data_IF_397692634174
#
_entry.id   IF_397692634174
#
_cell.length_a   1.000
_cell.length_b   1.000
_cell.length_c   1.000
_cell.angle_alpha   90.00
_cell.angle_beta   90.00
_cell.angle_gamma   90.00
#
_symmetry.space_group_name_H-M   'P 1'
#
loop_
_entity.id
_entity.type
_entity.pdbx_description
1 polymer ?
#
# COMPACT_ATOMS: atom_id res chain seq x y z
N UNK A 1 34.87 3.19 -51.94
CA UNK A 1 34.18 1.89 -52.86
C UNK A 1 34.31 0.64 -52.18
N UNK A 2 32.74 0.14 -52.39
CA UNK A 2 32.73 -1.38 -52.85
C UNK A 2 33.36 -2.36 -52.36
N UNK A 3 32.87 -3.20 -51.42
CA UNK A 3 33.03 -4.80 -51.70
C UNK A 3 34.49 -5.78 -52.21
N UNK A 4 34.53 -6.36 -51.50
CA UNK A 4 34.62 -8.16 -51.69
C UNK A 4 35.65 -8.34 -50.71
N UNK A 5 35.50 -9.34 -50.26
CA UNK A 5 35.95 -10.58 -49.75
C UNK A 5 35.16 -11.12 -48.24
N UNK A 6 34.30 -12.01 -48.43
CA UNK A 6 34.02 -13.16 -48.07
C UNK A 6 32.07 -13.52 -48.41
N UNK A 7 32.60 -14.08 -50.09
CA UNK A 7 31.65 -15.04 -50.20
C UNK A 7 32.17 -16.42 -50.21
N UNK A 8 32.42 -17.11 -49.35
CA UNK A 8 32.38 -18.53 -49.66
C UNK A 8 32.41 -19.04 -48.08
N UNK A 9 31.65 -20.33 -48.06
CA UNK A 9 31.03 -21.15 -47.40
C UNK A 9 29.81 -20.50 -46.74
N UNK A 10 28.50 -20.22 -47.71
CA UNK A 10 27.17 -20.74 -47.47
C UNK A 10 26.69 -21.61 -48.67
N UNK A 11 26.72 -23.24 -48.29
CA UNK A 11 25.89 -24.28 -48.65
C UNK A 11 26.38 -25.69 -48.38
N UNK A 12 25.57 -26.46 -47.19
CA UNK A 12 25.11 -27.37 -47.18
C UNK A 12 25.77 -28.50 -46.21
N UNK A 13 24.99 -28.84 -45.43
CA UNK A 13 25.14 -29.85 -44.03
C UNK A 13 25.00 -29.08 -43.36
N UNK A 14 24.08 -29.37 -41.82
CA UNK A 14 23.22 -30.58 -41.71
C UNK A 14 22.36 -30.16 -40.25
N UNK A 15 21.36 -30.47 -39.97
CA UNK A 15 20.83 -30.71 -39.02
C UNK A 15 21.29 -31.10 -37.82
N UNK A 16 21.46 -30.28 -36.54
CA UNK A 16 21.48 -30.78 -35.22
C UNK A 16 21.82 -29.81 -34.34
N UNK A 17 20.98 -29.31 -33.74
CA UNK A 17 20.29 -28.60 -32.69
C UNK A 17 19.53 -28.41 -32.11
N UNK A 18 19.50 -29.72 -31.31
CA UNK A 18 18.46 -30.48 -30.54
C UNK A 18 18.57 -29.61 -29.23
N UNK A 19 17.29 -28.49 -28.87
CA UNK A 19 17.22 -27.64 -28.14
C UNK A 19 17.02 -28.07 -26.87
N UNK A 20 17.64 -27.93 -25.83
CA UNK A 20 17.53 -28.66 -24.48
C UNK A 20 16.49 -27.83 -23.75
N UNK A 21 15.37 -28.32 -23.95
CA UNK A 21 14.31 -27.52 -22.99
C UNK A 21 14.37 -28.24 -21.94
N UNK A 22 15.10 -27.55 -21.27
CA UNK A 22 14.61 -28.48 -19.60
C UNK A 22 13.24 -27.87 -19.27
N UNK A 23 11.98 -28.67 -18.90
CA UNK A 23 11.27 -27.57 -18.14
C UNK A 23 11.74 -27.15 -17.22
N UNK A 24 10.95 -25.85 -17.69
CA UNK A 24 10.66 -24.46 -16.61
C UNK A 24 10.32 -24.85 -15.84
N UNK A 25 10.02 -25.91 -14.79
CA UNK A 25 9.18 -25.90 -13.91
C UNK A 25 7.98 -24.62 -13.52
N UNK A 26 7.16 -24.47 -13.65
CA UNK A 26 6.13 -23.30 -13.44
C UNK A 26 6.77 -22.43 -12.36
N UNK A 27 7.01 -21.27 -11.92
CA UNK A 27 7.66 -21.05 -11.17
C UNK A 27 6.18 -21.00 -9.90
N UNK A 28 6.46 -21.89 -8.85
CA UNK A 28 5.34 -21.84 -8.07
C UNK A 28 5.42 -20.77 -7.13
N UNK A 29 3.85 -20.35 -7.46
CA UNK A 29 3.79 -19.12 -6.66
C UNK A 29 3.71 -19.62 -5.15
N UNK A 30 4.99 -18.86 -4.97
CA UNK A 30 5.57 -18.99 -3.27
C UNK A 30 4.32 -18.14 -2.78
N UNK A 31 3.20 -18.77 -2.30
CA UNK A 31 2.48 -18.14 -0.95
C UNK A 31 3.19 -18.15 0.08
N UNK A 32 3.79 -17.25 0.44
CA UNK A 32 3.99 -16.90 2.09
C UNK A 32 3.37 -17.91 2.70
N UNK A 33 3.53 -18.51 3.55
CA UNK A 33 2.58 -19.10 4.82
C UNK A 33 1.84 -17.86 5.47
N UNK A 34 0.19 -17.53 5.83
CA UNK A 34 -0.28 -16.51 5.97
C UNK A 34 0.54 -16.30 7.29
N UNK A 35 1.14 -15.18 7.48
CA UNK A 35 1.54 -14.13 8.93
C UNK A 35 1.03 -14.95 9.93
N UNK A 36 1.64 -15.76 10.99
CA UNK A 36 1.39 -15.89 12.26
C UNK A 36 1.11 -14.54 13.28
N UNK A 37 0.44 -14.49 14.74
CA UNK A 37 0.51 -13.42 15.43
C UNK A 37 1.68 -13.29 15.41
N UNK A 38 2.63 -14.27 15.55
CA UNK A 38 3.92 -14.00 16.37
C UNK A 38 5.16 -13.54 15.10
N UNK A 39 4.45 -13.73 13.38
CA UNK A 39 5.25 -13.15 12.65
C UNK A 39 5.09 -11.09 12.57
N UNK A 40 4.31 -10.72 13.26
CA UNK A 40 3.58 -9.27 13.29
C UNK A 40 3.74 -8.89 14.52
N UNK A 41 4.23 -9.41 15.77
CA UNK A 41 4.04 -9.21 16.75
C UNK A 41 5.17 -8.00 17.21
N UNK A 42 4.71 -6.69 17.93
CA UNK A 42 5.74 -5.85 18.38
C UNK A 42 6.49 -6.60 19.66
N UNK A 43 7.31 -5.75 20.03
CA UNK A 43 8.32 -6.11 21.08
C UNK A 43 6.67 -6.05 22.54
N UNK A 44 6.69 -6.90 23.08
CA UNK A 44 6.08 -7.45 24.54
C UNK A 44 6.36 -5.58 26.04
N UNK A 45 7.52 -5.20 25.23
CA UNK A 45 7.65 -4.45 26.14
C UNK A 45 7.32 -3.07 25.40
N UNK A 46 6.96 -2.69 24.09
CA UNK A 46 6.11 -1.43 23.77
C UNK A 46 4.55 -1.33 23.81
N UNK A 47 4.60 -0.66 25.08
CA UNK A 47 3.02 0.05 25.29
C UNK A 47 2.68 1.04 24.04
N UNK A 48 1.39 0.88 24.25
CA UNK A 48 0.36 2.18 23.63
C UNK A 48 -0.76 2.36 24.04
N UNK A 49 -1.57 3.93 23.85
CA UNK A 49 -2.40 4.79 24.76
C UNK A 49 -3.55 4.92 23.76
N UNK A 50 -4.59 4.52 24.77
CA UNK A 50 -5.71 4.40 23.93
C UNK A 50 -6.28 6.01 23.98
N UNK A 51 -5.84 6.89 22.84
CA UNK A 51 -6.63 8.45 23.16
C UNK A 51 -8.11 8.81 23.43
N UNK A 52 -8.99 9.76 23.57
CA UNK A 52 -10.03 10.10 23.69
C UNK A 52 -10.16 10.68 22.51
N UNK A 53 -11.74 10.43 22.15
CA UNK A 53 -12.34 10.69 20.50
C UNK A 53 -11.95 11.94 20.23
N UNK A 54 -11.93 13.20 21.11
CA UNK A 54 -11.40 14.85 20.49
C UNK A 54 -9.77 14.81 19.95
N UNK A 55 -9.10 13.71 20.64
CA UNK A 55 -7.44 13.88 19.83
C UNK A 55 -7.62 13.22 18.83
N UNK A 56 -8.19 12.11 18.64
CA UNK A 56 -8.57 11.36 17.68
C UNK A 56 -9.12 12.15 15.83
N UNK A 57 -10.26 12.67 16.32
CA UNK A 57 -10.89 13.50 15.43
C UNK A 57 -9.94 14.66 15.12
N UNK A 58 -9.32 15.42 16.07
CA UNK A 58 -8.27 16.07 15.61
C UNK A 58 -6.96 15.68 14.74
N UNK A 59 -6.18 14.65 14.88
CA UNK A 59 -5.73 13.73 14.34
C UNK A 59 -6.25 13.11 12.96
N UNK A 60 -7.59 13.01 12.50
CA UNK A 60 -7.64 12.47 11.37
C UNK A 60 -7.76 13.89 10.44
N UNK A 61 -8.98 15.05 11.06
CA UNK A 61 -8.90 16.17 10.26
C UNK A 61 -7.60 16.73 10.02
N UNK A 62 -6.27 17.17 10.65
CA UNK A 62 -4.66 17.12 10.43
C UNK A 62 -4.35 16.17 9.39
N UNK A 63 -4.15 14.95 9.03
CA UNK A 63 -3.90 13.82 8.31
C UNK A 63 -4.49 14.27 6.68
N UNK A 64 -5.65 14.15 6.72
CA UNK A 64 -6.70 14.84 5.27
C UNK A 64 -5.98 15.86 4.90
N UNK A 65 -4.88 16.74 5.67
CA UNK A 65 -3.93 17.91 4.86
C UNK A 65 -2.94 17.53 4.63
N UNK A 66 -2.08 16.50 4.99
CA UNK A 66 -0.90 16.55 5.50
C UNK A 66 -0.32 16.76 6.79
N UNK A 67 -1.03 17.16 7.56
CA UNK A 67 -0.72 18.27 8.89
C UNK A 67 -0.04 17.47 9.74
N UNK A 68 0.05 16.01 9.63
CA UNK A 68 0.71 15.28 11.10
C UNK A 68 2.21 15.53 10.86
N UNK A 69 2.73 14.70 9.88
CA UNK A 69 4.12 14.76 9.63
C UNK A 69 4.70 15.06 7.71
N UNK A 70 4.41 16.16 7.46
CA UNK A 70 4.82 16.89 6.35
C UNK A 70 6.58 16.39 6.17
N UNK A 71 6.40 15.86 4.93
CA UNK A 71 7.93 15.40 4.27
C UNK A 71 8.82 14.52 5.32
N UNK A 72 8.38 14.13 6.34
CA UNK A 72 8.42 12.49 6.94
C UNK A 72 8.86 11.58 6.32
N UNK A 73 9.67 10.91 5.90
CA UNK A 73 10.39 9.68 5.06
C UNK A 73 8.93 8.38 5.16
N UNK A 74 8.30 8.39 6.33
CA UNK A 74 7.26 7.30 6.52
C UNK A 74 5.78 7.72 6.13
N UNK A 75 6.46 8.90 7.15
CA UNK A 75 4.57 8.65 7.21
C UNK A 75 4.44 10.74 6.52
N UNK A 76 4.88 10.95 5.87
CA UNK A 76 4.44 11.87 5.08
C UNK A 76 3.59 11.59 3.45
N UNK A 77 2.84 12.15 3.68
CA UNK A 77 2.04 12.05 2.14
C UNK A 77 2.48 12.42 0.96
N UNK A 78 2.80 11.87 -0.01
CA UNK A 78 2.92 11.81 -1.53
C UNK A 78 1.89 13.08 -2.10
N UNK A 79 2.52 13.35 -2.78
CA UNK A 79 1.73 14.19 -4.01
C UNK A 79 0.18 13.46 -4.53
N UNK A 80 -0.86 14.08 -4.74
CA UNK A 80 -1.90 12.91 -5.15
C UNK A 80 -1.92 13.66 -6.64
N UNK A 81 -2.47 12.33 -7.15
CA UNK A 81 -2.86 12.99 -8.53
C UNK A 81 -4.28 13.24 -9.04
N UNK A 82 -4.79 14.34 -9.87
CA UNK A 82 -6.02 14.47 -9.89
C UNK A 82 -6.63 14.65 -11.04
N UNK A 83 -7.79 14.75 -11.62
CA UNK A 83 -8.13 15.18 -12.87
C UNK A 83 -8.28 13.60 -13.51
N UNK A 84 -8.85 14.27 -15.12
CA UNK A 84 -9.85 12.98 -15.44
C UNK A 84 -8.52 12.02 -16.23
N UNK A 85 -8.91 10.69 -16.28
CA UNK A 85 -7.89 9.97 -16.65
C UNK A 85 -7.15 10.00 -17.62
N UNK A 86 -7.21 10.86 -18.57
CA UNK A 86 -6.37 11.26 -19.75
C UNK A 86 -5.80 12.67 -19.49
N UNK A 87 -5.70 12.79 -18.45
CA UNK A 87 -5.16 14.12 -18.11
C UNK A 87 -4.73 14.95 -16.50
N UNK A 88 -4.26 13.71 -15.95
CA UNK A 88 -3.53 13.64 -14.40
C UNK A 88 -3.19 15.09 -14.34
N UNK A 89 -3.05 15.29 -13.02
CA UNK A 89 -1.87 16.02 -12.82
C UNK A 89 -1.63 15.92 -10.89
N UNK A 90 -0.50 16.40 -10.80
CA UNK A 90 -0.19 16.28 -9.33
C UNK A 90 -0.28 17.18 -8.73
N UNK A 91 -1.24 17.36 -7.45
CA UNK A 91 -1.31 18.27 -6.59
C UNK A 91 -0.87 18.18 -5.17
N UNK A 92 -1.45 19.28 -3.99
CA UNK A 92 -1.05 19.17 -2.93
C UNK A 92 -2.27 17.45 -2.42
N UNK A 93 -1.02 16.91 -1.41
CA UNK A 93 -2.10 15.65 -0.95
C UNK A 93 -3.51 16.50 0.03
N UNK A 94 -4.26 15.77 -0.45
CA UNK A 94 -5.73 15.85 0.06
C UNK A 94 -6.44 14.88 0.38
N UNK A 95 -7.47 14.34 1.43
CA UNK A 95 -8.14 13.25 1.59
C UNK A 95 -9.39 14.50 2.67
N UNK A 96 -10.84 13.62 2.55
CA UNK A 96 -12.00 14.06 2.80
C UNK A 96 -11.24 13.04 4.66
N UNK A 97 -11.51 14.42 5.42
CA UNK A 97 -11.53 13.97 6.79
C UNK A 97 -12.40 13.06 7.03
N UNK A 98 -13.45 13.31 6.98
CA UNK A 98 -14.85 12.60 7.01
C UNK A 98 -14.72 11.13 6.21
N UNK A 99 -14.10 11.05 5.43
CA UNK A 99 -13.93 9.56 4.73
C UNK A 99 -12.45 8.83 5.51
N UNK A 100 -11.33 8.94 6.05
CA UNK A 100 -10.52 9.21 7.13
C UNK A 100 -11.08 8.43 8.39
N UNK A 101 -11.97 8.98 8.72
CA UNK A 101 -12.77 8.79 9.84
C UNK A 101 -13.85 7.49 9.83
N UNK A 102 -14.45 7.69 8.46
CA UNK A 102 -15.10 6.70 8.37
C UNK A 102 -14.52 5.38 8.29
N UNK A 103 -13.09 5.24 7.59
CA UNK A 103 -12.30 4.24 7.39
C UNK A 103 -11.70 3.55 8.79
N UNK A 104 -11.40 4.68 9.50
CA UNK A 104 -10.94 4.21 10.67
C UNK A 104 -11.84 3.63 11.89
N UNK A 105 -13.06 4.13 11.49
CA UNK A 105 -14.78 3.88 12.11
C UNK A 105 -14.47 2.20 11.90
N UNK A 106 -14.52 1.74 10.73
CA UNK A 106 -14.93 0.35 10.20
C UNK A 106 -13.78 -0.10 10.24
N UNK A 107 -12.51 0.06 10.28
CA UNK A 107 -11.48 -0.55 10.86
C UNK A 107 -11.40 -1.17 11.97
N UNK A 108 -11.07 -0.21 12.86
CA UNK A 108 -11.50 -0.52 14.04
C UNK A 108 -11.95 0.11 15.61
N UNK A 109 -13.04 0.07 15.31
CA UNK A 109 -14.01 1.54 16.01
C UNK A 109 -13.38 2.31 16.96
N UNK A 110 -12.10 3.30 15.84
CA UNK A 110 -11.35 4.19 16.56
C UNK A 110 -10.55 3.62 18.29
N UNK A 111 -10.17 2.11 17.57
CA UNK A 111 -9.24 1.97 18.87
C UNK A 111 -8.13 1.85 18.08
N UNK A 112 -6.95 2.67 18.99
CA UNK A 112 -5.56 2.12 18.61
C UNK A 112 -5.26 1.10 19.41
N UNK A 113 -5.57 1.21 21.18
CA UNK A 113 -4.82 0.65 21.93
C UNK A 113 -5.64 -0.40 22.95
N UNK A 114 -5.72 -1.44 23.63
CA UNK A 114 -6.32 -2.05 24.80
C UNK A 114 -6.13 -2.60 25.78
N UNK A 115 -5.79 -2.41 27.26
CA UNK A 115 -5.53 -2.50 28.21
C UNK A 115 -4.29 -1.84 28.26
N UNK A 116 -3.42 -0.89 27.32
CA UNK A 116 -2.03 -0.39 27.55
C UNK A 116 -1.34 -1.27 26.38
N UNK A 117 -2.14 -2.21 25.46
CA UNK A 117 -0.95 -3.15 24.50
C UNK A 117 -1.63 -2.18 23.26
N UNK A 118 -0.86 -2.49 22.14
CA UNK A 118 -1.91 -2.05 20.71
C UNK A 118 -2.86 -2.61 20.27
N UNK A 119 -3.49 -2.64 19.70
CA UNK A 119 -4.58 -3.43 18.84
C UNK A 119 -3.76 -3.82 17.64
N UNK A 120 -4.17 -5.13 17.87
CA UNK A 120 -3.09 -6.47 16.46
C UNK A 120 -4.20 -7.20 15.98
N UNK A 121 -4.96 -7.19 14.81
CA UNK A 121 -5.81 -8.16 14.44
C UNK A 121 -5.05 -9.57 14.08
N UNK A 122 -5.90 -10.61 14.14
CA UNK A 122 -5.22 -12.08 13.60
C UNK A 122 -4.51 -12.23 12.54
N UNK A 123 -4.81 -11.22 11.88
CA UNK A 123 -3.81 -10.72 9.81
C UNK A 123 -2.97 -9.95 10.35
N UNK A 124 -2.59 -9.52 11.32
CA UNK A 124 -1.58 -8.28 11.36
C UNK A 124 -1.88 -6.86 11.74
N UNK A 125 -3.04 -6.50 11.60
CA UNK A 125 -3.91 -5.05 11.52
C UNK A 125 -2.92 -4.48 12.58
N UNK A 126 -2.61 -3.43 12.39
CA UNK A 126 -1.90 -2.42 13.88
C UNK A 126 -3.13 -1.12 13.72
N UNK A 127 -3.70 -1.38 14.86
CA UNK A 127 -4.23 -0.06 15.49
C UNK A 127 -5.59 0.22 14.72
N UNK A 128 -5.84 2.17 14.93
CA UNK A 128 -6.55 2.57 14.73
C UNK A 128 -7.04 2.49 13.06
N UNK A 129 -6.35 2.45 12.44
CA UNK A 129 -6.27 2.46 10.85
C UNK A 129 -6.37 0.93 9.91
N UNK A 130 -5.99 0.04 10.64
CA UNK A 130 -5.68 -1.34 10.76
C UNK A 130 -4.75 -1.48 9.22
N UNK A 131 -3.63 -0.80 9.68
CA UNK A 131 -1.72 -1.29 9.10
C UNK A 131 -1.81 -2.10 8.94
N UNK A 132 -1.91 -3.38 8.13
CA UNK A 132 -1.61 -4.79 8.06
C UNK A 132 0.12 -5.09 7.90
N UNK A 133 0.90 -4.42 7.16
CA UNK A 133 2.20 -4.36 7.14
C UNK A 133 2.75 -3.12 6.89
N UNK A 134 3.69 -2.31 7.32
CA UNK A 134 4.77 -1.44 7.21
C UNK A 134 5.58 -1.30 5.72
N UNK A 135 4.53 -1.88 4.58
CA UNK A 135 5.70 -2.44 3.61
C UNK A 135 5.85 -0.90 2.91
N UNK A 136 7.25 -0.35 3.29
CA UNK A 136 7.29 1.26 2.43
C UNK A 136 8.44 0.15 1.38
N UNK A 137 8.28 0.74 -0.11
CA UNK A 137 7.89 0.44 -1.26
C UNK A 137 9.11 -0.48 -1.89
N UNK A 138 8.81 -1.18 -3.16
CA UNK A 138 7.64 -0.36 -4.06
C UNK A 138 6.72 -1.44 -3.99
N UNK A 139 5.52 -0.69 -4.58
CA UNK A 139 4.18 -0.95 -4.07
C UNK A 139 3.68 -1.77 -5.48
N UNK A 140 5.17 -3.64 -5.28
CA UNK A 140 4.44 -3.71 -7.09
C UNK A 140 3.48 -4.94 -6.78
N UNK A 141 2.07 -4.70 -7.10
CA UNK A 141 0.76 -5.47 -7.19
C UNK A 141 0.24 -6.22 -5.86
N UNK A 142 -1.30 -5.42 -5.83
CA UNK A 142 -2.28 -6.00 -5.39
C UNK A 142 -2.08 -7.20 -4.29
N UNK A 143 -1.61 -6.82 -2.81
CA UNK A 143 -1.94 -7.21 -1.70
C UNK A 143 -0.14 -7.42 -0.64
N UNK A 144 -0.47 -7.00 0.92
CA UNK A 144 0.83 -6.80 1.47
C UNK A 144 1.79 -7.96 1.65
N UNK A 145 2.78 -8.71 0.50
CA UNK A 145 3.16 -9.34 0.74
C UNK A 145 4.76 -8.52 0.62
N UNK A 146 5.86 -8.63 1.31
CA UNK A 146 6.90 -8.51 1.40
C UNK A 146 7.85 -7.50 2.45
N UNK A 147 9.25 -7.99 3.52
CA UNK A 147 9.76 -8.00 4.36
C UNK A 147 10.34 -6.53 3.47
N UNK A 148 10.48 -4.99 3.71
CA UNK A 148 11.00 -3.46 3.89
C UNK A 148 12.88 -4.29 3.64
N UNK A 149 13.33 -3.91 2.67
CA UNK A 149 14.95 -4.27 2.32
C UNK A 149 15.16 -2.91 3.47
N UNK A 150 14.59 -1.88 3.71
CA UNK A 150 15.07 -1.00 4.93
C UNK A 150 15.21 -1.47 6.37
N UNK A 151 16.67 -1.41 6.43
CA UNK A 151 16.73 -1.96 7.97
C UNK A 151 15.92 -1.33 9.09
N UNK A 152 15.56 -0.18 9.14
CA UNK A 152 15.11 0.76 10.07
C UNK A 152 13.57 0.79 9.83
N UNK A 153 13.11 -0.05 9.26
CA UNK A 153 11.59 -0.11 8.80
C UNK A 153 11.12 -0.44 10.28
N UNK A 154 11.02 -1.36 10.92
CA UNK A 154 11.00 -1.88 12.36
C UNK A 154 10.62 -1.07 13.41
N UNK A 155 11.74 0.14 13.60
CA UNK A 155 11.96 0.82 14.55
C UNK A 155 11.27 2.19 13.83
N UNK A 156 11.15 2.51 12.74
CA UNK A 156 10.94 3.50 11.77
C UNK A 156 9.85 4.09 11.37
N UNK A 157 8.86 2.77 11.76
CA UNK A 157 7.56 2.44 11.03
C UNK A 157 6.92 1.67 11.53
N UNK A 158 6.88 0.52 11.93
CA UNK A 158 6.49 -0.38 12.36
C UNK A 158 5.98 -0.20 13.95
N UNK A 159 7.10 -0.14 15.01
CA UNK A 159 6.75 0.33 16.15
C UNK A 159 5.92 1.32 16.41
N UNK A 160 5.96 2.45 16.20
CA UNK A 160 5.19 3.96 15.58
C UNK A 160 3.92 3.51 15.33
N UNK A 161 3.74 2.89 14.35
CA UNK A 161 2.53 2.84 13.57
C UNK A 161 1.43 1.82 14.35
N UNK A 162 2.45 1.13 15.68
CA UNK A 162 1.35 -0.14 16.24
C UNK A 162 1.11 1.11 17.79
N UNK A 163 1.69 1.81 18.39
CA UNK A 163 1.95 2.75 19.48
C UNK A 163 1.16 4.03 19.50
N UNK A 164 1.61 4.32 18.18
CA UNK A 164 0.94 6.17 18.20
C UNK A 164 -0.25 5.92 17.37
N UNK A 165 -1.50 6.80 17.89
CA UNK A 165 -2.71 6.70 17.12
C UNK A 165 -2.28 7.94 15.84
N UNK A 166 -1.57 9.03 16.51
CA UNK A 166 -0.96 9.44 14.88
C UNK A 166 -0.09 9.30 14.14
N UNK A 167 1.14 8.33 14.59
CA UNK A 167 1.20 7.56 13.15
C UNK A 167 0.50 6.23 12.41
N UNK A 168 -0.64 6.01 12.88
CA UNK A 168 -0.85 5.20 12.40
C UNK A 168 -2.41 6.06 11.73
N UNK A 169 -2.87 6.79 11.88
CA UNK A 169 -3.70 7.42 11.19
C UNK A 169 -3.03 7.71 9.75
N UNK A 170 -1.43 8.92 10.21
CA UNK A 170 -0.58 9.58 9.12
C UNK A 170 -0.20 8.07 8.04
N UNK A 171 -0.59 6.81 8.57
CA UNK A 171 0.28 5.97 7.34
C UNK A 171 -0.80 5.32 6.62
N UNK A 172 -2.11 5.56 7.18
CA UNK A 172 -3.64 4.86 6.95
C UNK A 172 -3.87 6.22 5.54
N UNK A 173 -3.67 7.29 5.98
CA UNK A 173 -3.73 8.27 5.17
C UNK A 173 -2.48 7.86 3.86
N UNK A 174 -1.62 7.89 4.08
CA UNK A 174 -0.45 7.35 2.70
C UNK A 174 -1.15 6.47 2.15
N UNK A 175 -1.55 5.58 2.80
CA UNK A 175 -1.87 3.99 2.04
C UNK A 175 -2.52 4.53 1.03
N UNK A 176 -4.26 5.28 2.02
CA UNK A 176 -4.92 5.52 0.79
C UNK A 176 -4.95 6.35 -0.62
N UNK A 177 -3.71 7.47 -0.06
CA UNK A 177 -3.47 8.15 -1.14
C UNK A 177 -2.41 7.28 -2.31
N UNK A 178 -1.81 6.37 -1.63
CA UNK A 178 -1.19 5.44 -2.98
C UNK A 178 -1.93 4.78 -3.27
N UNK A 179 -3.12 3.95 -2.59
CA UNK A 179 -4.56 3.81 -3.74
C UNK A 179 -5.01 4.33 -4.49
N UNK A 180 -5.13 5.92 -4.38
CA UNK A 180 -5.47 6.83 -5.10
C UNK A 180 -4.95 6.72 -6.60
N UNK A 181 -3.67 6.77 -6.45
CA UNK A 181 -2.63 7.13 -7.45
C UNK A 181 -2.45 5.88 -8.14
N UNK A 182 -3.01 4.79 -7.87
CA UNK A 182 -3.27 3.36 -8.56
C UNK A 182 -4.15 3.85 -9.71
N UNK A 183 -5.01 4.69 -10.11
CA UNK A 183 -5.28 5.51 -10.96
C UNK A 183 -4.75 5.97 -12.36
N UNK A 184 -4.68 5.84 -13.28
CA UNK A 184 -5.13 5.10 -14.31
C UNK A 184 -5.03 4.16 -14.52
N UNK A 185 -3.61 3.84 -14.24
CA UNK A 185 -2.71 2.98 -14.79
C UNK A 185 -3.51 1.38 -14.17
N UNK A 186 -3.45 1.52 -12.76
CA UNK A 186 -4.07 -0.38 -12.22
C UNK A 186 -5.30 -0.24 -11.39
N UNK A 187 -6.04 1.06 -12.14
CA UNK A 187 -7.31 1.06 -11.41
C UNK A 187 -8.63 2.26 -12.57
N UNK A 188 -9.67 2.29 -12.16
CA UNK A 188 -10.15 3.08 -12.66
C UNK A 188 -10.25 4.54 -11.94
N UNK A 189 -10.59 5.61 -12.91
CA UNK A 189 -10.61 6.81 -12.38
C UNK A 189 -11.81 7.10 -12.07
N UNK A 190 -12.79 7.38 -11.71
CA UNK A 190 -14.69 7.74 -11.10
C UNK A 190 -14.80 9.16 -11.65
N UNK A 191 -15.31 9.56 -11.49
CA UNK A 191 -15.72 11.13 -12.11
C UNK A 191 -14.90 11.53 -13.29
N UNK A 192 -14.53 12.56 -12.48
CA UNK A 192 -12.88 13.90 -12.61
C UNK A 192 -11.75 13.33 -11.57
N UNK A 193 -11.61 12.45 -11.01
CA UNK A 193 -10.66 12.44 -10.01
C UNK A 193 -10.54 13.47 -9.25
N UNK A 194 -11.53 14.22 -8.82
CA UNK A 194 -11.50 15.25 -7.83
C UNK A 194 -11.40 14.75 -6.57
N UNK A 195 -10.40 14.89 -6.25
CA UNK A 195 -10.75 14.58 -4.25
C UNK A 195 -11.59 15.04 -3.44
N UNK A 196 -12.03 16.47 -3.69
CA UNK A 196 -13.20 16.70 -3.07
C UNK A 196 -14.14 16.14 -3.02
N UNK A 197 -14.72 15.19 -4.16
CA UNK A 197 -15.96 14.19 -4.50
C UNK A 197 -15.50 13.22 -3.31
N UNK A 198 -16.75 12.54 -2.67
CA UNK A 198 -16.59 11.46 -2.35
C UNK A 198 -16.79 10.24 -2.55
N UNK A 199 -17.43 10.35 -4.05
CA UNK A 199 -18.16 9.13 -5.05
C UNK A 199 -16.34 9.14 -5.79
N UNK A 200 -15.76 9.73 -6.22
CA UNK A 200 -14.45 9.83 -6.60
C UNK A 200 -13.64 9.09 -6.20
N UNK A 201 -13.40 8.77 -4.95
CA UNK A 201 -12.37 7.74 -4.03
C UNK A 201 -13.06 6.45 -4.26
N UNK A 202 -14.30 5.90 -4.51
CA UNK A 202 -14.36 4.37 -4.77
C UNK A 202 -13.48 3.76 -4.59
N UNK A 203 -12.61 3.44 -5.93
CA UNK A 203 -11.53 2.27 -6.43
C UNK A 203 -10.46 2.64 -5.54
N UNK A 204 -10.21 3.60 -4.89
CA UNK A 204 -9.13 4.02 -3.66
C UNK A 204 -9.60 3.01 -2.20
N UNK A 205 -10.66 3.72 -1.69
CA UNK A 205 -10.88 2.56 -0.69
C UNK A 205 -11.39 1.39 -0.92
N UNK A 206 -12.24 0.83 -1.74
CA UNK A 206 -11.81 -0.65 -2.29
C UNK A 206 -10.55 -1.29 -1.80
N UNK A 207 -9.59 -0.94 -2.76
CA UNK A 207 -7.88 -0.87 -2.72
C UNK A 207 -7.20 -0.62 -1.39
N UNK A 208 -8.18 -0.03 -0.57
CA UNK A 208 -7.57 0.00 1.04
C UNK A 208 -7.69 -1.03 1.85
N UNK A 209 -9.14 -1.69 1.56
CA UNK A 209 -9.29 -3.06 2.12
C UNK A 209 -8.94 -4.02 1.29
N UNK A 210 -8.03 -4.34 -0.03
CA UNK A 210 -7.16 -5.15 -0.74
C UNK A 210 -7.69 -5.72 -2.11
N UNK A 211 -8.70 -5.02 -2.24
CA UNK A 211 -9.49 -4.65 -3.84
C UNK A 211 -10.01 -5.93 -4.05
N UNK A 212 -9.92 -6.84 -3.47
CA UNK A 212 -10.31 -8.54 -3.81
C UNK A 212 -11.71 -8.51 -4.16
N UNK A 213 -11.44 -9.40 -4.96
CA UNK A 213 -12.88 -9.74 -5.87
C UNK A 213 -13.69 -10.71 -5.04
N UNK A 214 -14.12 -10.81 -3.82
CA UNK A 214 -15.25 -11.00 -2.88
C UNK A 214 -15.53 -9.79 -2.89
N UNK A 215 -15.12 -8.51 -2.62
CA UNK A 215 -15.44 -7.02 -2.13
C UNK A 215 -15.95 -6.32 -3.54
N UNK A 216 -16.00 -7.11 -4.71
CA UNK A 216 -16.90 -6.39 -6.21
C UNK A 216 -18.40 -6.52 -5.80
N UNK A 217 -18.94 -5.27 -5.71
CA UNK A 217 -20.28 -5.52 -5.94
C UNK A 217 -21.20 -6.15 -7.58
N UNK A 218 -20.61 -6.46 -7.99
CA UNK A 218 -21.02 -7.26 -8.78
C UNK A 218 -21.33 -8.76 -9.02
N UNK A 219 -20.64 -9.32 -7.63
CA UNK A 219 -20.34 -10.58 -7.36
C UNK A 219 -21.71 -11.61 -6.99
#
# INVERSE_FOLDING_TARGET
MNNRLLLVAVLTAGVLSLLYLLPIAPARLWSPPPASADDCAVSPTVGASQPPNGLITGAFNAAGFNGLFPGHQYFGLTALETGPAHARSLGQPYIPPTLLKAIGWIEATWRQADGGAPVISPDCGYGIMQITWPGVYPLEAIGMVHASTDPNIYYGAQVPIATSYTHNIAFGAKTLIAKWNYAPEWRPVVGNGDPSILEDWYYAVWSYNGFLSSNHPGN
#
